data_IF_368805445561
#
_entry.id   IF_368805445561
#
_cell.length_a   1.000
_cell.length_b   1.000
_cell.length_c   1.000
_cell.angle_alpha   90.00
_cell.angle_beta   90.00
_cell.angle_gamma   90.00
#
_symmetry.space_group_name_H-M   'P 1'
#
loop_
_entity.id
_entity.type
_entity.pdbx_description
1 polymer ?
#
# COMPACT_ATOMS: atom_id res chain seq x y z
N UNK A 1 -1.22 -6.84 18.44
CA UNK A 1 -0.86 -6.49 17.15
C UNK A 1 -2.09 -7.20 16.01
N UNK A 2 -3.22 -6.45 15.45
CA UNK A 2 -3.81 -7.09 14.87
C UNK A 2 -3.20 -7.15 13.50
N UNK A 3 -3.97 -8.25 12.56
CA UNK A 3 -3.27 -8.31 10.69
C UNK A 3 -4.76 -8.31 10.62
N UNK A 4 -4.61 -7.88 9.05
CA UNK A 4 -5.65 -7.39 8.18
C UNK A 4 -5.07 -7.85 7.44
N UNK A 5 -5.90 -8.72 5.93
CA UNK A 5 -6.07 -9.56 4.99
C UNK A 5 -6.94 -9.33 3.96
N UNK A 6 -6.25 -8.88 2.98
CA UNK A 6 -7.06 -8.09 1.83
C UNK A 6 -7.05 -9.99 0.26
N UNK A 7 -7.96 -10.78 0.68
CA UNK A 7 -7.85 -11.46 -0.16
C UNK A 7 -8.80 -12.04 -1.19
N UNK A 8 -8.69 -12.45 -2.52
CA UNK A 8 -9.51 -12.54 -3.64
C UNK A 8 -8.85 -13.64 -4.36
N UNK A 9 -9.12 -14.30 -4.97
CA UNK A 9 -8.85 -15.21 -5.85
C UNK A 9 -8.58 -15.10 -7.42
N UNK A 10 -9.41 -13.43 -8.00
CA UNK A 10 -9.56 -12.53 -8.92
C UNK A 10 -8.94 -11.76 -8.73
N UNK A 11 -8.23 -12.01 -9.98
CA UNK A 11 -7.37 -9.98 -10.47
C UNK A 11 -8.35 -9.21 -10.63
N UNK A 12 -7.83 -7.85 -10.23
CA UNK A 12 -8.51 -6.63 -10.16
C UNK A 12 -10.08 -6.35 -9.27
N UNK A 13 -9.72 -6.93 -7.82
CA UNK A 13 -10.94 -6.74 -7.27
C UNK A 13 -10.39 -5.58 -6.23
N UNK A 14 -9.98 -4.63 -6.45
CA UNK A 14 -9.30 -3.75 -5.82
C UNK A 14 -8.50 -4.13 -4.85
N UNK A 15 -7.86 -5.64 -3.88
CA UNK A 15 -7.02 -5.87 -3.16
C UNK A 15 -6.40 -4.50 -2.39
N UNK A 16 -4.84 -4.83 -3.62
CA UNK A 16 -3.71 -3.57 -3.24
C UNK A 16 -4.25 -2.39 -2.76
N UNK A 17 -5.45 -1.57 -3.51
CA UNK A 17 -6.02 -0.08 -2.89
C UNK A 17 -6.71 -0.72 -1.90
N UNK A 18 -6.95 -1.21 -1.93
CA UNK A 18 -7.92 -1.25 -0.23
C UNK A 18 -6.77 -1.56 0.92
N UNK A 19 -5.91 -2.47 0.89
CA UNK A 19 -4.34 -2.51 1.53
C UNK A 19 -4.01 -1.37 1.91
N UNK A 20 -3.59 -0.22 0.58
CA UNK A 20 -3.12 0.66 0.63
C UNK A 20 -3.41 2.05 1.46
N UNK A 21 -4.71 2.29 0.94
CA UNK A 21 -5.98 3.05 1.47
C UNK A 21 -5.73 2.98 3.47
N UNK A 22 -6.28 1.77 3.21
CA UNK A 22 -6.20 1.02 4.87
C UNK A 22 -5.05 1.71 5.51
N UNK A 23 -3.76 1.16 5.04
CA UNK A 23 -2.24 1.27 6.08
C UNK A 23 -2.00 2.99 5.68
N UNK A 24 -2.62 3.66 4.57
CA UNK A 24 -2.21 5.09 5.14
C UNK A 24 -3.45 5.91 6.11
N UNK A 25 -4.76 5.64 5.66
CA UNK A 25 -5.67 5.84 6.97
C UNK A 25 -5.10 5.67 8.11
N UNK A 26 -4.16 4.57 8.75
CA UNK A 26 -3.92 4.12 10.10
C UNK A 26 -2.63 4.76 10.49
N UNK A 27 -1.77 5.32 9.37
CA UNK A 27 -0.50 5.38 9.13
C UNK A 27 -1.18 7.07 9.54
N UNK A 28 -1.86 8.21 8.92
CA UNK A 28 -2.50 9.38 9.13
C UNK A 28 -3.29 9.73 10.50
N UNK A 29 -3.56 8.34 11.36
CA UNK A 29 -4.37 8.19 12.90
C UNK A 29 -2.90 8.34 13.72
N UNK A 30 -1.79 8.05 13.27
CA UNK A 30 -0.54 7.82 14.15
C UNK A 30 -0.45 6.47 14.53
N UNK A 31 -0.76 5.41 13.78
CA UNK A 31 -0.41 3.99 14.16
C UNK A 31 0.87 4.03 13.41
N UNK A 32 1.61 3.07 14.24
CA UNK A 32 2.92 2.21 13.02
C UNK A 32 2.15 0.62 12.22
N UNK A 33 2.15 1.09 10.80
CA UNK A 33 1.33 -0.10 9.63
C UNK A 33 2.56 -0.66 9.26
N UNK A 34 2.54 -1.68 8.69
CA UNK A 34 3.08 -2.49 7.54
C UNK A 34 2.62 -3.33 7.05
N UNK A 35 2.65 -2.75 5.44
CA UNK A 35 2.24 -3.61 4.27
C UNK A 35 3.08 -4.72 3.97
N UNK A 36 2.22 -6.28 3.38
CA UNK A 36 3.56 -7.24 3.05
C UNK A 36 2.48 -7.29 1.90
N UNK A 37 3.50 -7.48 0.72
CA UNK A 37 2.48 -7.80 -1.18
C UNK A 37 2.86 -9.39 -0.65
N UNK A 38 2.34 -9.78 -0.85
CA UNK A 38 1.96 -11.66 -0.98
C UNK A 38 1.98 -12.32 -2.18
N UNK A 39 1.65 -11.06 -3.01
CA UNK A 39 1.54 -11.48 -4.40
C UNK A 39 2.90 -12.31 -5.35
N UNK A 40 3.49 -12.10 -5.42
CA UNK A 40 4.49 -12.28 -6.22
C UNK A 40 4.81 -12.62 -7.35
N UNK A 41 4.03 -13.10 -8.13
CA UNK A 41 3.69 -13.09 -9.43
C UNK A 41 3.52 -11.64 -10.26
N UNK A 42 2.52 -10.50 -9.18
CA UNK A 42 1.83 -9.37 -10.00
C UNK A 42 3.14 -8.20 -9.36
N UNK A 43 3.25 -8.43 -7.62
CA UNK A 43 3.84 -7.64 -7.19
C UNK A 43 3.21 -5.51 -7.52
N UNK A 44 2.16 -6.08 -7.41
CA UNK A 44 1.46 -4.59 -7.71
C UNK A 44 1.76 -3.23 -5.91
N UNK A 45 1.67 -4.33 -4.99
CA UNK A 45 1.96 -3.49 -4.08
C UNK A 45 3.36 -2.95 -3.70
N UNK A 46 4.30 -3.30 -4.41
CA UNK A 46 5.86 -3.26 -4.26
C UNK A 46 5.97 -2.21 -5.34
N UNK A 47 5.52 -2.34 -6.67
CA UNK A 47 5.43 -1.48 -7.88
C UNK A 47 4.83 -0.12 -7.58
N UNK A 48 3.56 -0.76 -6.39
CA UNK A 48 3.11 1.24 -5.88
C UNK A 48 4.19 1.87 -5.15
N UNK A 49 5.12 1.13 -4.48
CA UNK A 49 5.92 1.85 -3.35
C UNK A 49 7.10 2.63 -3.84
N UNK A 50 7.34 1.72 -5.24
CA UNK A 50 8.59 2.41 -5.81
C UNK A 50 7.95 3.94 -6.59
N UNK A 51 6.61 4.05 -7.58
CA UNK A 51 6.44 5.00 -7.44
C UNK A 51 5.86 5.72 -6.65
N UNK A 52 5.58 5.73 -5.69
CA UNK A 52 5.31 6.85 -4.39
C UNK A 52 6.26 7.49 -4.03
N UNK A 53 7.24 6.73 -4.34
CA UNK A 53 8.87 7.61 -3.78
C UNK A 53 9.34 7.88 -4.76
N UNK A 54 8.93 7.74 -5.86
CA UNK A 54 10.01 8.54 -6.68
C UNK A 54 8.68 9.98 -7.10
N UNK A 55 7.06 9.85 -6.77
CA UNK A 55 6.32 11.06 -7.34
C UNK A 55 7.33 12.11 -5.46
N UNK A 56 7.77 11.57 -4.67
CA UNK A 56 8.17 12.44 -2.97
C UNK A 56 8.82 12.48 -3.48
N UNK A 57 10.35 12.20 -4.00
CA UNK A 57 11.65 12.90 -4.55
C UNK A 57 11.22 13.72 -5.65
N UNK A 58 10.73 13.95 -6.58
CA UNK A 58 10.19 14.72 -7.36
C UNK A 58 9.56 16.01 -6.89
N UNK A 59 8.55 15.57 -5.80
CA UNK A 59 7.88 16.98 -5.18
C UNK A 59 8.01 16.45 -3.74
N UNK A 60 8.48 17.18 -3.01
CA UNK A 60 7.97 16.70 -1.51
C UNK A 60 6.88 17.21 -0.93
N UNK A 61 6.13 17.63 -1.55
CA UNK A 61 4.41 17.89 -0.98
C UNK A 61 3.57 16.93 -1.39
N UNK A 62 4.06 15.77 -2.35
CA UNK A 62 3.10 14.88 -3.00
C UNK A 62 2.51 14.14 -1.89
N UNK A 63 1.71 13.42 -1.76
CA UNK A 63 0.93 12.77 -0.56
C UNK A 63 2.09 11.93 -0.19
N UNK A 64 2.57 11.85 1.43
CA UNK A 64 3.02 11.05 2.12
C UNK A 64 3.44 9.59 2.09
N UNK A 65 4.45 8.89 1.92
CA UNK A 65 4.46 7.35 2.51
C UNK A 65 3.73 6.98 3.12
#
# INVERSE_FOLDING_TARGET
>A
MPVISCLNAKGGTGKTTSAINLAAVAAYRGYTVHVLDADAEQGTASEWIEYANDAFEENPNAPPR
#
